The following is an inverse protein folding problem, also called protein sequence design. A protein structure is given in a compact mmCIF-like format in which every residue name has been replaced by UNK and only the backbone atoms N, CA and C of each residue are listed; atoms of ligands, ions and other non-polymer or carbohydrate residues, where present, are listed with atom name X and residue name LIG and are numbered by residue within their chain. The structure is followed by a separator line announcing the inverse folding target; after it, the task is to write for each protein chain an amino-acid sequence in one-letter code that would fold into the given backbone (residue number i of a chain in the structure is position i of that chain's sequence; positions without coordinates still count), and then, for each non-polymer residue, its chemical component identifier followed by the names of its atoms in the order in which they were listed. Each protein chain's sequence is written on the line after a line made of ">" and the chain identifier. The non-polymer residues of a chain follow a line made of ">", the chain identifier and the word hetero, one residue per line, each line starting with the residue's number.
data_IF_254066825072
#
_entry.id   IF_254066825072
#
_cell.length_a   1.000
_cell.length_b   1.000
_cell.length_c   1.000
_cell.angle_alpha   90.00
_cell.angle_beta   90.00
_cell.angle_gamma   90.00
#
_symmetry.space_group_name_H-M   'P 1'
#
loop_
_entity.id
_entity.type
_entity.pdbx_description
1 polymer ?
#
# COMPACT_ATOMS: atom_id res chain seq x y z
N UNK A 1 5.66 -24.24 -7.25
CA UNK A 1 6.66 -22.96 -7.67
C UNK A 1 5.68 -21.83 -7.28
N UNK A 2 6.09 -20.75 -6.54
CA UNK A 2 5.16 -19.79 -5.84
C UNK A 2 4.97 -18.66 -6.44
N UNK A 3 3.69 -18.05 -6.15
CA UNK A 3 3.29 -16.92 -6.82
C UNK A 3 4.63 -15.78 -6.85
N UNK A 4 4.43 -14.80 -8.18
CA UNK A 4 5.55 -13.91 -8.87
C UNK A 4 4.86 -12.88 -8.59
N UNK A 5 5.32 -12.04 -7.07
CA UNK A 5 4.87 -10.70 -6.50
C UNK A 5 6.04 -9.66 -7.05
N UNK A 6 5.21 -8.34 -7.42
CA UNK A 6 6.18 -7.50 -7.48
C UNK A 6 6.11 -6.37 -6.62
N UNK A 7 6.53 -5.70 -5.69
CA UNK A 7 6.50 -4.65 -5.00
C UNK A 7 6.91 -3.52 -5.55
N UNK A 8 6.08 -2.32 -5.44
CA UNK A 8 6.57 -1.41 -6.18
C UNK A 8 6.84 -0.43 -4.90
N UNK A 9 8.59 -0.11 -5.39
CA UNK A 9 9.13 0.98 -4.36
C UNK A 9 8.97 2.33 -5.15
N UNK A 10 8.05 3.50 -4.52
CA UNK A 10 8.05 4.79 -4.29
C UNK A 10 8.91 5.69 -3.55
N UNK A 11 9.95 5.49 -3.19
CA UNK A 11 10.82 5.78 -2.51
C UNK A 11 11.08 5.31 -0.93
N UNK A 12 9.83 5.39 -0.27
CA UNK A 12 9.82 5.55 1.13
C UNK A 12 8.73 4.02 1.19
N UNK A 13 9.29 3.34 2.61
CA UNK A 13 9.09 2.61 3.33
C UNK A 13 10.43 1.22 3.86
N UNK A 14 9.49 0.37 4.41
CA UNK A 14 10.55 -0.57 4.80
C UNK A 14 10.50 -1.96 3.56
N UNK A 15 11.35 -1.63 2.89
CA UNK A 15 10.94 -2.50 1.58
C UNK A 15 11.71 -4.05 1.26
N UNK A 16 12.36 -3.55 2.25
CA UNK A 16 13.80 -4.76 3.14
C UNK A 16 12.77 -5.72 3.72
N UNK A 17 12.22 -5.32 4.66
CA UNK A 17 10.92 -6.25 5.40
C UNK A 17 9.92 -7.08 4.67
N UNK A 18 9.34 -6.20 3.86
CA UNK A 18 8.34 -6.48 3.25
C UNK A 18 8.54 -7.96 2.07
N UNK A 19 9.88 -7.70 1.22
CA UNK A 19 10.55 -8.50 0.27
C UNK A 19 10.49 -9.79 1.40
N UNK A 20 11.47 -9.73 2.23
CA UNK A 20 11.72 -11.08 3.45
C UNK A 20 10.32 -11.64 3.63
N UNK A 21 9.23 -10.76 4.15
CA UNK A 21 8.05 -11.29 4.41
C UNK A 21 7.32 -12.30 3.42
N UNK A 22 7.57 -11.69 2.46
CA UNK A 22 7.07 -12.28 1.18
C UNK A 22 7.86 -13.50 0.44
N UNK A 23 8.89 -13.28 0.61
CA UNK A 23 10.03 -13.98 0.07
C UNK A 23 9.52 -15.33 1.28
N UNK A 24 9.30 -15.38 2.81
CA UNK A 24 9.20 -16.43 3.34
C UNK A 24 7.84 -16.72 3.41
N UNK A 25 6.81 -16.30 2.87
CA UNK A 25 5.65 -16.54 2.25
C UNK A 25 5.45 -17.46 1.45
N UNK A 26 6.82 -17.95 0.46
CA UNK A 26 6.45 -18.68 -0.68
C UNK A 26 6.83 -17.57 -2.09
N UNK A 27 6.72 -16.55 -1.96
CA UNK A 27 6.63 -15.98 -3.23
C UNK A 27 8.06 -15.49 -3.69
N UNK A 28 8.01 -15.51 -5.15
CA UNK A 28 9.10 -15.15 -5.90
C UNK A 28 8.66 -13.47 -6.04
N UNK A 29 9.97 -12.83 -5.58
CA UNK A 29 9.47 -11.21 -5.22
C UNK A 29 10.31 -9.96 -6.47
N UNK A 30 9.81 -9.27 -7.06
CA UNK A 30 10.39 -8.33 -7.49
C UNK A 30 10.54 -7.28 -7.35
N UNK A 31 11.12 -6.31 -6.32
CA UNK A 31 11.19 -4.36 -6.12
C UNK A 31 11.24 -3.79 -7.12
N UNK A 32 10.90 -2.66 -7.74
CA UNK A 32 10.85 -1.76 -8.75
C UNK A 32 10.42 -0.91 -8.10
N UNK A 33 10.65 0.34 -9.35
CA UNK A 33 10.15 1.61 -9.59
C UNK A 33 8.92 2.31 -10.19
N UNK A 34 9.46 1.09 -11.16
CA UNK A 34 8.82 1.06 -12.78
C UNK A 34 7.63 0.89 -12.38
N UNK A 35 6.70 2.31 -12.48
CA UNK A 35 5.03 2.23 -12.36
C UNK A 35 4.38 1.42 -13.73
N UNK A 36 5.32 1.12 -14.60
CA UNK A 36 4.75 0.23 -15.76
C UNK A 36 4.77 -0.69 -15.65
N UNK A 37 5.59 -1.24 -15.23
CA UNK A 37 6.20 -3.00 -14.33
C UNK A 37 5.18 -3.38 -13.16
N UNK A 38 4.99 -2.05 -12.29
CA UNK A 38 3.81 -2.30 -11.04
C UNK A 38 2.34 -2.13 -11.13
N UNK A 39 2.27 -1.50 -12.44
CA UNK A 39 0.64 -1.71 -13.74
C UNK A 39 -0.60 -0.88 -12.61
N UNK A 40 -0.27 -0.06 -11.72
CA UNK A 40 -1.45 -0.06 -10.33
C UNK A 40 -2.95 -0.23 -10.67
N UNK A 41 -3.17 0.68 -11.93
CA UNK A 41 -4.32 0.83 -12.28
C UNK A 41 -4.98 -0.37 -13.51
N UNK A 42 -4.09 -0.54 -14.00
CA UNK A 42 -4.20 -1.75 -15.21
C UNK A 42 -4.49 -2.90 -14.52
N UNK A 43 -4.05 -3.42 -13.14
CA UNK A 43 -3.65 -4.58 -12.51
C UNK A 43 -5.38 -4.93 -11.76
N UNK A 44 -5.49 -3.41 -11.27
CA UNK A 44 -6.64 -3.44 -10.25
C UNK A 44 -7.86 -3.28 -11.72
N UNK A 45 -7.81 -3.34 -12.57
CA UNK A 45 -9.18 -3.00 -13.91
C UNK A 45 -8.96 -4.21 -14.27
N UNK A 46 -7.93 -5.63 -14.13
CA UNK A 46 -7.54 -6.40 -15.25
C UNK A 46 -8.50 -7.60 -13.92
N UNK A 47 -8.09 -7.31 -12.60
CA UNK A 47 -8.93 -8.13 -11.49
C UNK A 47 -7.92 -8.92 -10.85
N UNK A 48 -6.89 -8.23 -11.10
CA UNK A 48 -5.53 -9.23 -10.71
C UNK A 48 -5.54 -8.33 -8.82
N UNK A 49 -5.08 -9.58 -8.17
CA UNK A 49 -4.72 -9.45 -6.86
C UNK A 49 -3.63 -8.21 -6.67
N UNK A 50 -4.31 -6.92 -5.55
CA UNK A 50 -3.40 -6.09 -5.18
C UNK A 50 -3.87 -6.02 -3.57
N UNK A 51 -2.26 -5.49 -3.25
CA UNK A 51 -2.01 -5.37 -1.53
C UNK A 51 -1.83 -4.02 -1.66
N UNK A 52 -2.09 -3.29 -0.31
CA UNK A 52 -1.61 -1.99 -0.03
C UNK A 52 -1.19 -2.25 1.41
N UNK A 53 -0.24 -2.15 1.88
CA UNK A 53 0.79 -1.79 3.47
C UNK A 53 1.12 -0.69 3.25
N UNK A 54 0.34 0.05 4.68
CA UNK A 54 0.16 0.77 5.80
C UNK A 54 -0.15 2.50 4.48
N UNK A 55 0.24 3.18 4.47
CA UNK A 55 0.00 4.10 3.35
C UNK A 55 -0.47 3.78 1.79
N UNK A 56 0.45 2.53 1.41
CA UNK A 56 -0.26 1.60 0.13
C UNK A 56 -1.72 1.36 0.29
N UNK A 57 -1.98 1.07 1.55
CA UNK A 57 -3.52 0.96 1.76
C UNK A 57 -4.62 2.19 1.68
N UNK A 58 -4.20 3.29 2.28
CA UNK A 58 -4.77 4.73 2.68
C UNK A 58 -4.66 4.96 1.28
N UNK A 59 -3.96 5.07 0.33
CA UNK A 59 -3.74 5.60 -1.03
C UNK A 59 -5.29 4.65 -2.25
N UNK A 60 -5.47 4.32 -1.30
CA UNK A 60 -6.86 3.02 -2.28
C UNK A 60 -7.87 3.95 -2.03
N UNK A 61 -8.07 4.57 -0.81
CA UNK A 61 -9.38 5.42 -0.59
C UNK A 61 -9.63 7.09 -1.62
N UNK A 62 -10.74 7.28 -1.21
CA UNK A 62 -11.33 8.55 -2.18
C UNK A 62 -9.85 9.94 -1.80
N UNK A 63 -9.50 10.25 -0.88
CA UNK A 63 -8.70 10.68 0.01
C UNK A 63 -8.06 10.38 1.09
N UNK A 64 -7.03 11.32 1.65
CA UNK A 64 -6.47 11.40 2.87
C UNK A 64 -6.90 12.74 3.31
N UNK A 65 -7.20 13.09 4.70
CA UNK A 65 -6.76 14.58 5.24
C UNK A 65 -5.57 13.95 6.24
N UNK A 66 -4.55 14.69 6.12
CA UNK A 66 -3.12 14.29 7.23
C UNK A 66 -2.96 16.11 7.75
N UNK A 67 -3.02 16.26 8.88
CA UNK A 67 -2.99 17.73 9.57
C UNK A 67 -3.68 18.66 9.11
N UNK A 68 -5.43 18.54 8.52
CA UNK A 68 -5.96 19.35 7.65
C UNK A 68 -5.61 19.55 5.75
N UNK A 69 -4.38 19.05 5.84
CA UNK A 69 -4.18 18.75 4.66
C UNK A 69 -4.94 17.73 3.60
N UNK A 70 -5.90 18.08 2.59
CA UNK A 70 -6.51 16.88 2.22
C UNK A 70 -5.76 16.54 0.66
N UNK A 71 -5.93 15.28 0.43
CA UNK A 71 -5.05 14.76 -0.57
C UNK A 71 -6.01 13.77 -1.15
N UNK A 72 -6.26 13.55 -2.77
CA UNK A 72 -6.80 13.20 -3.82
C UNK A 72 -6.16 11.78 -3.54
N UNK A 73 -6.79 10.44 -3.25
CA UNK A 73 -6.24 9.03 -3.40
C UNK A 73 -6.82 8.56 -4.73
N UNK A 74 -6.22 6.97 -4.96
CA UNK A 74 -6.87 6.57 -6.15
C UNK A 74 -8.41 6.67 -6.39
N UNK A 75 -9.54 6.42 -5.33
CA UNK A 75 -10.97 6.20 -4.97
C UNK A 75 -10.97 4.85 -5.65
N UNK A 76 -10.32 4.09 -5.39
CA UNK A 76 -10.71 2.54 -5.28
C UNK A 76 -11.59 1.89 -4.38
N UNK A 77 -11.74 2.57 -3.35
CA UNK A 77 -12.06 2.40 -2.17
C UNK A 77 -13.48 3.30 -1.81
N UNK A 78 -14.60 3.51 -1.14
CA UNK A 78 -15.06 4.94 -1.00
C UNK A 78 -15.07 5.04 0.31
N UNK A 79 -14.49 6.56 0.98
CA UNK A 79 -14.65 7.33 1.68
C UNK A 79 -12.60 7.81 2.04
N UNK A 80 -12.68 8.49 3.31
CA UNK A 80 -11.48 9.37 3.30
C UNK A 80 -10.48 7.96 4.76
N UNK A 81 -9.57 9.04 5.20
CA UNK A 81 -8.74 8.45 5.95
C UNK A 81 -8.61 9.73 6.79
N UNK A 82 -8.84 9.38 7.85
CA UNK A 82 -8.63 10.70 8.91
C UNK A 82 -8.19 10.49 10.41
N UNK A 83 -7.93 11.51 10.72
CA UNK A 83 -7.59 11.15 12.03
C UNK A 83 -8.19 10.33 13.08
N UNK A 84 -7.38 9.02 14.33
CA UNK A 84 -8.23 8.66 15.03
C UNK A 84 -8.69 9.27 15.79
N UNK A 85 -9.75 8.71 16.08
CA UNK A 85 -10.73 9.51 17.91
C UNK A 85 -10.05 8.88 19.24
N UNK A 86 -8.55 9.09 19.28
CA UNK A 86 -7.73 9.11 20.04
C UNK A 86 -6.88 9.97 20.93
N UNK A 87 -7.21 9.96 22.42
CA UNK A 87 -6.40 11.06 22.96
C UNK A 87 -4.77 11.05 22.55
N UNK A 88 -4.07 9.53 22.23
CA UNK A 88 -2.54 8.98 21.95
C UNK A 88 -2.57 8.66 20.69
N UNK A 89 -1.48 9.87 20.08
CA UNK A 89 -1.07 9.35 18.52
C UNK A 89 0.26 9.78 18.53
N UNK A 90 0.32 9.22 17.84
CA UNK A 90 0.28 8.14 16.43
C UNK A 90 -0.24 6.72 17.52
N UNK A 91 -1.10 5.95 16.68
CA UNK A 91 -1.16 4.22 17.11
C UNK A 91 -0.15 3.60 17.03
N UNK A 92 0.50 3.03 18.03
CA UNK A 92 1.87 2.43 17.66
C UNK A 92 1.54 1.34 18.65
N UNK A 93 1.81 -0.32 18.70
CA UNK A 93 1.42 -1.13 19.16
C UNK A 93 0.75 -2.37 18.73
N UNK A 94 0.41 -3.26 19.54
CA UNK A 94 -0.45 -4.20 18.68
C UNK A 94 -1.85 -4.18 19.49
N UNK A 95 -2.87 -4.30 18.52
CA UNK A 95 -4.80 -4.35 18.32
C UNK A 95 -5.17 -5.46 18.03
#
# INVERSE_FOLDING_TARGET
>A
MGPRVVVLDYGSGNLRSAERALARAGAEVTVTDDLTAAARALRVAAGRPVLGICVGMQVLFEHGDEHGVVTKGLGLLPGGVTKLPADRLPHMGWN
#
